data_IF_036589347515
#
_entry.id   IF_036589347515
#
_cell.length_a   1.000
_cell.length_b   1.000
_cell.length_c   1.000
_cell.angle_alpha   90.00
_cell.angle_beta   90.00
_cell.angle_gamma   90.00
#
_symmetry.space_group_name_H-M   'P 1'
#
loop_
_entity.id
_entity.type
_entity.pdbx_description
1 polymer ?
#
# COMPACT_ATOMS: atom_id res chain seq x y z
N UNK A 1 11.82 -60.02 26.43
CA UNK A 1 12.79 -59.23 25.34
C UNK A 1 11.67 -58.08 25.51
N UNK A 2 10.43 -58.00 24.89
CA UNK A 2 9.57 -56.91 24.76
C UNK A 2 9.61 -55.61 25.53
N UNK A 3 9.93 -55.84 26.77
CA UNK A 3 9.62 -55.04 27.82
C UNK A 3 10.99 -54.01 27.91
N UNK A 4 11.90 -54.75 27.89
CA UNK A 4 13.52 -53.69 27.47
C UNK A 4 13.38 -52.68 26.65
N UNK A 5 12.99 -53.30 25.58
CA UNK A 5 12.77 -52.69 23.96
C UNK A 5 11.97 -51.75 24.19
N UNK A 6 10.76 -51.47 25.33
CA UNK A 6 9.70 -50.63 25.25
C UNK A 6 10.15 -49.35 26.45
N UNK A 7 11.15 -49.41 27.23
CA UNK A 7 11.66 -48.63 27.94
C UNK A 7 12.88 -48.07 27.93
N UNK A 8 13.51 -48.66 26.59
CA UNK A 8 14.56 -47.97 25.85
C UNK A 8 14.23 -46.67 25.30
N UNK A 9 13.09 -47.56 24.29
CA UNK A 9 12.20 -46.49 23.33
C UNK A 9 11.41 -45.65 24.16
N UNK A 10 11.28 -45.53 25.25
CA UNK A 10 10.88 -44.02 26.12
C UNK A 10 11.60 -43.33 26.37
N UNK A 11 12.63 -44.04 26.98
CA UNK A 11 13.73 -43.45 27.54
C UNK A 11 14.38 -42.73 26.49
N UNK A 12 14.12 -42.94 25.23
CA UNK A 12 15.04 -42.03 23.92
C UNK A 12 14.11 -41.03 23.31
N UNK A 13 12.54 -41.55 23.72
CA UNK A 13 11.49 -39.96 23.18
C UNK A 13 12.01 -38.91 24.33
N UNK A 14 11.92 -39.34 25.81
CA UNK A 14 12.01 -38.37 26.36
C UNK A 14 13.16 -37.60 26.52
N UNK A 15 14.54 -38.34 26.21
CA UNK A 15 15.61 -37.49 25.97
C UNK A 15 15.44 -36.70 24.90
N UNK A 16 14.81 -37.02 23.62
CA UNK A 16 14.14 -36.20 22.59
C UNK A 16 13.81 -35.07 22.79
N UNK A 17 12.68 -35.24 23.63
CA UNK A 17 11.84 -34.44 24.24
C UNK A 17 11.65 -32.95 24.95
N UNK A 18 13.31 -33.57 26.23
CA UNK A 18 14.38 -32.95 26.82
C UNK A 18 15.25 -31.95 25.53
N UNK A 19 15.73 -32.35 25.32
CA UNK A 19 16.71 -32.25 24.11
C UNK A 19 16.43 -30.90 23.26
N UNK A 20 15.27 -31.33 22.97
CA UNK A 20 14.36 -30.60 21.82
C UNK A 20 13.71 -29.32 22.33
N UNK A 21 13.23 -29.26 23.04
CA UNK A 21 13.05 -28.14 24.11
C UNK A 21 14.52 -26.72 24.36
N UNK A 22 15.41 -27.11 24.07
CA UNK A 22 16.22 -26.12 24.22
C UNK A 22 15.60 -24.84 22.70
N UNK A 23 14.72 -23.76 23.17
CA UNK A 23 14.34 -22.56 22.35
C UNK A 23 15.95 -22.00 21.40
N UNK A 24 15.75 -22.05 20.56
CA UNK A 24 16.80 -21.82 20.12
C UNK A 24 16.29 -19.86 19.99
N UNK A 25 16.75 -19.23 21.44
CA UNK A 25 16.74 -17.73 21.08
C UNK A 25 17.38 -16.94 19.97
N UNK A 26 16.06 -16.98 19.22
CA UNK A 26 16.69 -15.86 17.99
C UNK A 26 16.89 -15.13 18.71
N UNK A 27 18.42 -14.69 19.19
CA UNK A 27 18.86 -13.52 19.53
C UNK A 27 18.88 -12.34 18.07
N UNK A 28 17.86 -11.42 18.17
CA UNK A 28 18.07 -10.34 17.80
C UNK A 28 18.95 -9.64 17.90
N UNK A 29 20.78 -9.67 17.21
CA UNK A 29 21.42 -9.14 16.98
C UNK A 29 21.86 -7.67 17.50
N UNK A 30 21.86 -7.53 18.64
CA UNK A 30 22.00 -5.94 19.80
C UNK A 30 23.54 -6.04 20.33
N UNK A 31 24.53 -5.93 19.16
CA UNK A 31 25.87 -5.49 19.69
C UNK A 31 26.43 -6.56 19.95
N UNK A 32 26.94 -6.97 18.61
CA UNK A 32 28.53 -7.59 17.95
C UNK A 32 29.55 -6.56 18.13
N UNK A 33 30.82 -6.93 18.01
CA UNK A 33 31.31 -5.89 18.15
C UNK A 33 31.60 -4.70 17.37
N UNK A 34 30.40 -4.69 16.85
CA UNK A 34 29.60 -3.72 15.72
C UNK A 34 28.60 -3.00 16.87
N UNK A 35 29.23 -1.43 17.72
CA UNK A 35 28.01 -0.67 17.80
C UNK A 35 27.26 0.22 17.07
N UNK A 36 26.04 -0.23 16.84
CA UNK A 36 25.07 1.55 16.12
C UNK A 36 24.60 2.26 17.25
N UNK A 37 25.95 2.35 18.02
CA UNK A 37 25.33 3.81 19.18
C UNK A 37 24.90 4.87 18.32
N UNK A 38 25.29 5.23 16.72
CA UNK A 38 25.05 6.38 16.49
C UNK A 38 23.87 5.68 15.09
N UNK A 39 23.02 5.99 15.00
CA UNK A 39 21.84 5.98 13.99
C UNK A 39 21.16 7.27 13.27
N UNK A 40 20.68 7.41 12.10
CA UNK A 40 19.97 8.48 11.82
C UNK A 40 18.81 7.52 10.88
N UNK A 41 18.08 8.24 11.08
CA UNK A 41 16.30 7.70 10.34
C UNK A 41 16.14 8.41 9.82
N UNK A 42 16.36 8.37 8.11
CA UNK A 42 16.01 9.76 7.09
C UNK A 42 14.41 9.97 6.93
N UNK A 43 14.02 10.57 6.23
CA UNK A 43 12.67 10.79 6.43
C UNK A 43 11.50 10.10 4.80
N UNK A 44 12.60 9.14 4.29
CA UNK A 44 12.41 8.30 3.25
C UNK A 44 13.10 8.73 1.79
N UNK A 45 12.38 8.83 0.92
CA UNK A 45 12.50 9.47 -0.77
C UNK A 45 11.71 9.00 -2.08
N UNK A 46 12.11 9.41 -2.60
CA UNK A 46 12.00 9.13 -4.94
C UNK A 46 12.57 8.24 -4.97
N UNK A 47 12.33 7.35 -5.65
CA UNK A 47 12.88 6.10 -6.11
C UNK A 47 12.44 6.11 -7.67
N UNK A 48 12.68 5.80 -8.85
CA UNK A 48 12.73 5.38 -10.25
C UNK A 48 13.06 4.19 -10.69
N UNK A 49 12.27 3.80 -11.63
CA UNK A 49 12.84 2.23 -12.89
C UNK A 49 11.73 2.42 -13.51
N UNK A 50 11.99 2.46 -14.76
CA UNK A 50 11.46 2.48 -15.86
C UNK A 50 10.69 3.61 -16.18
N UNK A 51 9.41 3.56 -15.70
CA UNK A 51 8.51 4.14 -16.25
C UNK A 51 7.85 4.67 -14.88
N UNK A 52 7.94 3.92 -13.69
CA UNK A 52 7.81 4.37 -12.19
C UNK A 52 8.70 5.05 -11.38
N UNK A 53 7.87 5.86 -10.82
CA UNK A 53 8.50 6.68 -9.94
C UNK A 53 7.77 6.14 -8.52
N UNK A 54 8.71 5.91 -6.98
CA UNK A 54 8.23 5.51 -5.86
C UNK A 54 8.54 6.65 -5.17
N UNK A 55 7.23 7.32 -4.26
CA UNK A 55 7.71 8.46 -3.13
C UNK A 55 7.57 7.88 -1.58
N UNK A 56 8.65 7.40 -0.87
CA UNK A 56 8.40 6.21 0.10
C UNK A 56 8.60 7.69 1.83
N UNK A 57 8.16 7.44 2.63
CA UNK A 57 8.31 8.18 3.78
C UNK A 57 8.70 7.22 4.89
N UNK A 58 9.51 7.75 5.64
CA UNK A 58 9.99 7.02 6.82
C UNK A 58 9.39 7.80 8.30
N UNK A 59 8.23 6.89 8.82
CA UNK A 59 7.58 7.92 10.03
C UNK A 59 6.45 7.32 10.94
N UNK A 60 6.19 7.44 11.91
CA UNK A 60 4.77 6.79 12.07
C UNK A 60 3.52 7.37 11.75
N UNK A 61 3.19 5.83 11.11
CA UNK A 61 1.67 6.39 10.61
C UNK A 61 0.52 6.84 11.63
N UNK A 62 0.69 7.95 12.30
CA UNK A 62 -0.47 8.50 12.95
C UNK A 62 -1.38 9.54 11.39
N UNK A 63 -1.31 8.96 10.26
CA UNK A 63 -2.00 8.62 9.02
C UNK A 63 -3.19 8.03 9.33
N UNK A 64 -3.77 8.94 9.72
CA UNK A 64 -5.57 7.78 9.99
C UNK A 64 -6.82 9.02 8.85
N UNK A 65 -7.54 8.69 8.35
CA UNK A 65 -8.77 9.47 7.82
C UNK A 65 -9.17 10.14 9.19
N UNK A 66 -9.49 11.27 9.47
CA UNK A 66 -9.90 11.92 10.48
C UNK A 66 -11.47 12.20 9.56
N UNK A 67 -12.49 12.22 10.09
CA UNK A 67 -13.57 12.98 9.63
C UNK A 67 -14.08 13.68 11.02
N UNK A 68 -15.21 15.04 10.30
CA UNK A 68 -15.87 15.84 11.08
C UNK A 68 -16.91 16.88 10.32
N UNK A 69 -18.32 16.45 10.12
CA UNK A 69 -19.32 16.70 9.44
C UNK A 69 -19.31 16.59 8.08
N UNK A 70 -19.05 17.50 7.18
CA UNK A 70 -19.06 16.58 5.57
C UNK A 70 -17.46 16.84 5.41
N UNK A 71 -16.62 17.44 6.31
CA UNK A 71 -15.63 17.26 6.30
C UNK A 71 -14.43 15.95 6.23
N UNK A 72 -13.88 15.35 5.17
CA UNK A 72 -12.31 14.42 5.36
C UNK A 72 -11.29 14.98 5.39
N UNK A 73 -10.10 14.73 6.24
CA UNK A 73 -9.11 14.85 6.11
C UNK A 73 -8.18 13.82 6.76
N UNK A 74 -7.52 14.02 5.18
CA UNK A 74 -6.57 12.53 5.25
C UNK A 74 -5.01 12.79 6.08
N UNK A 75 -4.89 12.44 7.03
CA UNK A 75 -3.51 12.93 7.73
C UNK A 75 -2.55 11.83 7.34
N UNK A 76 -1.08 12.18 7.18
CA UNK A 76 0.38 11.87 7.04
C UNK A 76 1.17 12.35 6.39
N UNK A 77 2.53 11.93 6.41
CA UNK A 77 3.24 12.79 5.80
C UNK A 77 3.59 12.49 4.37
N UNK A 78 3.10 11.84 3.95
CA UNK A 78 2.85 11.79 2.38
C UNK A 78 0.87 11.97 2.26
N UNK A 79 1.21 13.16 0.93
CA UNK A 79 -0.73 13.73 1.01
C UNK A 79 -1.02 11.99 0.97
N UNK A 80 -2.43 11.54 1.79
CA UNK A 80 -2.84 10.58 1.23
C UNK A 80 -3.68 10.77 -0.09
N UNK A 81 -3.60 9.81 -0.74
CA UNK A 81 -4.08 9.59 -1.66
C UNK A 81 -5.35 9.34 -1.56
N UNK A 82 -6.42 9.12 -2.56
CA UNK A 82 -7.68 9.31 -1.88
C UNK A 82 -8.61 8.28 -0.92
N UNK A 83 -9.21 8.27 -0.34
CA UNK A 83 -9.35 6.63 0.86
C UNK A 83 -9.93 5.76 -0.22
N UNK A 84 -10.42 6.14 -1.19
CA UNK A 84 -10.71 5.06 -2.73
C UNK A 84 -10.60 5.60 -3.95
N UNK A 85 -10.04 4.87 -4.98
CA UNK A 85 -10.06 4.98 -6.30
C UNK A 85 -10.77 4.62 -6.87
N UNK A 86 -12.07 5.85 -7.51
CA UNK A 86 -13.08 5.73 -8.64
C UNK A 86 -12.34 5.87 -10.06
N UNK A 87 -12.59 4.83 -10.72
CA UNK A 87 -11.82 5.32 -12.48
C UNK A 87 -12.08 6.26 -12.91
N UNK A 88 -13.81 7.04 -12.40
CA UNK A 88 -14.12 8.01 -12.88
C UNK A 88 -14.04 9.45 -11.94
N UNK A 89 -13.27 9.26 -10.73
CA UNK A 89 -12.65 10.36 -10.38
C UNK A 89 -11.72 10.75 -10.59
N UNK A 90 -11.50 12.19 -11.40
CA UNK A 90 -10.81 12.83 -11.85
C UNK A 90 -9.95 13.89 -11.04
N UNK A 91 -10.51 14.19 -10.51
CA UNK A 91 -10.08 15.43 -9.16
C UNK A 91 -9.17 14.77 -8.27
N UNK A 92 -9.81 13.53 -7.60
CA UNK A 92 -9.34 12.95 -6.83
C UNK A 92 -10.00 12.98 -5.15
N UNK A 93 -11.83 13.23 -5.54
CA UNK A 93 -12.30 13.96 -4.44
C UNK A 93 -13.11 12.80 -3.79
N UNK A 94 -13.00 11.99 -4.62
CA UNK A 94 -13.91 10.83 -3.90
C UNK A 94 -15.45 10.69 -4.36
N UNK A 95 -14.99 11.32 -4.93
CA UNK A 95 -16.58 11.45 -5.94
C UNK A 95 -17.12 11.49 -7.31
N UNK A 96 -17.78 10.80 -8.38
CA UNK A 96 -17.89 11.07 -10.03
C UNK A 96 -18.94 11.76 -9.86
N UNK A 97 -18.82 13.00 -9.99
CA UNK A 97 -19.75 14.01 -10.45
C UNK A 97 -19.77 14.73 -12.03
N UNK A 98 -20.52 16.14 -11.80
CA UNK A 98 -20.48 16.57 -13.28
C UNK A 98 -18.83 17.69 -13.67
N UNK A 99 -18.23 17.80 -12.58
CA UNK A 99 -17.08 18.46 -11.75
C UNK A 99 -15.93 17.42 -12.48
N UNK A 100 -16.19 16.02 -12.69
CA UNK A 100 -14.96 15.26 -13.34
C UNK A 100 -15.04 14.96 -15.20
N UNK A 101 -16.60 14.84 -15.46
CA UNK A 101 -17.26 15.13 -16.65
C UNK A 101 -16.26 16.63 -17.18
N UNK A 102 -16.31 17.95 -16.81
CA UNK A 102 -15.87 18.90 -16.78
C UNK A 102 -14.27 19.20 -17.26
N UNK A 103 -13.68 18.42 -16.48
CA UNK A 103 -12.24 18.19 -16.22
C UNK A 103 -11.90 17.74 -17.78
N UNK A 104 -12.37 16.48 -18.22
CA UNK A 104 -12.25 16.22 -19.56
C UNK A 104 -12.80 17.14 -21.18
N UNK A 105 -14.00 17.38 -20.72
CA UNK A 105 -14.28 18.71 -21.40
C UNK A 105 -13.63 19.51 -21.68
N UNK A 106 -12.97 20.60 -20.47
CA UNK A 106 -12.17 21.22 -20.68
C UNK A 106 -10.88 21.32 -21.81
N UNK A 107 -10.49 19.33 -20.88
CA UNK A 107 -8.93 19.29 -22.57
C UNK A 107 -9.51 18.98 -23.95
N UNK A 108 -10.93 18.69 -24.23
CA UNK A 108 -11.06 18.51 -25.44
C UNK A 108 -11.43 19.27 -26.66
N UNK A 109 -10.63 18.76 -27.74
CA UNK A 109 -10.54 17.51 -28.17
C UNK A 109 -8.96 17.62 -28.23
N UNK A 110 -8.47 15.92 -27.53
CA UNK A 110 -6.25 15.96 -27.84
C UNK A 110 -6.36 14.69 -28.10
N UNK A 111 -5.40 14.70 -29.63
CA UNK A 111 -5.42 12.99 -30.64
C UNK A 111 -4.02 12.65 -29.85
N UNK A 112 -3.55 13.02 -28.73
CA UNK A 112 -3.01 12.42 -27.61
C UNK A 112 -2.91 12.74 -26.50
N UNK A 113 -4.00 12.08 -25.61
CA UNK A 113 -4.28 12.22 -24.19
C UNK A 113 -3.77 11.08 -23.33
N UNK A 114 -3.82 11.06 -22.19
CA UNK A 114 -3.20 10.60 -21.56
C UNK A 114 -3.83 10.74 -19.97
N UNK A 115 -3.68 9.10 -19.27
CA UNK A 115 -4.48 9.03 -18.09
C UNK A 115 -4.28 10.34 -17.14
N UNK A 116 -5.12 10.80 -16.37
CA UNK A 116 -6.08 10.62 -16.47
C UNK A 116 -7.82 10.49 -17.21
N UNK A 117 -7.17 11.43 -18.14
CA UNK A 117 -8.35 12.10 -19.22
C UNK A 117 -8.49 10.85 -20.72
N UNK A 118 -7.60 10.26 -20.84
CA UNK A 118 -8.23 8.83 -21.84
C UNK A 118 -8.57 7.99 -20.51
N UNK A 119 -9.23 7.85 -20.48
CA UNK A 119 -9.88 6.95 -19.79
C UNK A 119 -9.91 5.38 -20.80
N UNK A 120 -10.08 5.46 -21.91
CA UNK A 120 -10.25 3.72 -22.61
C UNK A 120 -9.23 2.98 -23.06
N UNK A 121 -7.81 4.34 -22.87
CA UNK A 121 -6.60 3.97 -22.88
C UNK A 121 -6.42 3.52 -24.23
N UNK A 122 -7.32 4.47 -25.60
CA UNK A 122 -6.35 4.51 -26.89
C UNK A 122 -5.79 5.69 -27.28
N UNK A 123 -5.44 6.25 -26.78
CA UNK A 123 -4.21 7.41 -26.86
C UNK A 123 -4.99 8.96 -27.04
N UNK A 124 -6.45 8.94 -27.41
CA UNK A 124 -6.89 9.98 -27.91
C UNK A 124 -7.83 10.38 -27.09
N UNK A 125 -8.53 11.65 -27.00
CA UNK A 125 -9.38 12.04 -25.84
C UNK A 125 -10.62 12.28 -26.83
N UNK A 126 -11.72 11.14 -26.35
CA UNK A 126 -12.93 11.25 -27.35
C UNK A 126 -14.49 10.75 -26.36
N UNK A 127 -15.40 10.67 -27.10
CA UNK A 127 -16.69 10.54 -26.41
C UNK A 127 -16.33 9.02 -25.27
N UNK A 128 -15.48 8.22 -25.79
CA UNK A 128 -15.79 6.83 -25.20
C UNK A 128 -15.29 7.57 -23.53
N UNK A 129 -14.03 8.36 -23.77
CA UNK A 129 -13.88 9.09 -22.53
C UNK A 129 -15.01 9.27 -21.07
N UNK A 130 -15.96 10.16 -22.52
CA UNK A 130 -17.08 11.10 -21.22
C UNK A 130 -17.67 9.75 -20.89
N UNK A 131 -17.98 8.56 -21.82
CA UNK A 131 -18.94 8.11 -21.84
C UNK A 131 -19.03 6.65 -20.82
N UNK A 132 -17.57 6.80 -20.39
CA UNK A 132 -16.97 5.97 -19.09
C UNK A 132 -17.01 6.27 -18.05
N UNK A 133 -16.69 7.69 -17.99
CA UNK A 133 -16.75 8.82 -16.14
C UNK A 133 -18.19 8.41 -16.42
N UNK A 134 -18.90 9.44 -17.40
CA UNK A 134 -20.66 9.15 -16.94
C UNK A 134 -21.16 7.94 -16.93
N UNK A 135 -20.71 6.62 -17.11
CA UNK A 135 -21.04 5.23 -16.37
C UNK A 135 -20.72 5.08 -15.04
N UNK A 136 -20.43 5.97 -14.58
CA UNK A 136 -19.87 5.98 -12.89
C UNK A 136 -20.61 6.80 -12.09
N UNK A 137 -21.09 7.70 -13.00
CA UNK A 137 -21.66 8.80 -12.31
C UNK A 137 -22.82 8.81 -11.24
N UNK A 138 -22.41 9.50 -9.96
CA UNK A 138 -23.08 9.48 -8.72
C UNK A 138 -22.26 8.68 -7.65
N UNK A 139 -20.94 7.57 -7.89
CA UNK A 139 -20.37 6.95 -7.33
C UNK A 139 -20.01 7.87 -6.39
N UNK A 140 -19.39 7.03 -5.34
CA UNK A 140 -18.72 7.97 -3.66
C UNK A 140 -18.20 6.53 -3.46
N UNK A 141 -17.13 7.13 -2.98
CA UNK A 141 -16.65 6.78 -1.25
C UNK A 141 -16.55 7.41 -0.23
#
# INVERSE_FOLDING_TARGET
MAHRSRRLALACCLAVAIFGSFQLIALAQSGGPYNLSWHNIGPGGASSGGNFTLNAAVGQPDAATMSGGSYTLTGGFLPGGPTCALAGDLNGDGEVTVLDIQMIAAAWPQASASFPYDQSGDGDLDIQDVTLVAAQFGSVC
#
